data_IF_402039691560
#
_entry.id   IF_402039691560
#
_cell.length_a   1.000
_cell.length_b   1.000
_cell.length_c   1.000
_cell.angle_alpha   90.00
_cell.angle_beta   90.00
_cell.angle_gamma   90.00
#
_symmetry.space_group_name_H-M   'P 1'
#
loop_
_entity.id
_entity.type
_entity.pdbx_description
1 polymer ?
#
# COMPACT_ATOMS: atom_id res chain seq x y z
N UNK A 1 22.22 -1.70 -7.78
CA UNK A 1 21.03 -2.32 -7.43
C UNK A 1 21.17 -3.38 -7.14
N UNK A 2 21.19 -4.28 -6.34
CA UNK A 2 20.57 -5.31 -5.71
C UNK A 2 19.07 -5.87 -5.48
N UNK A 3 18.22 -6.34 -6.09
CA UNK A 3 17.20 -6.75 -5.94
C UNK A 3 16.97 -7.98 -5.34
N UNK A 4 16.47 -8.31 -4.44
CA UNK A 4 16.40 -9.51 -3.85
C UNK A 4 14.95 -9.96 -3.63
N UNK A 5 14.90 -11.25 -4.21
CA UNK A 5 13.63 -12.05 -4.39
C UNK A 5 13.36 -12.27 -3.06
N UNK A 6 12.15 -11.50 -2.59
CA UNK A 6 11.97 -11.80 -0.65
C UNK A 6 10.16 -11.10 -0.72
N UNK A 7 9.78 -11.83 0.85
CA UNK A 7 8.33 -11.06 0.85
C UNK A 7 8.57 -9.14 1.21
N UNK A 8 7.72 -8.57 0.71
CA UNK A 8 7.79 -7.70 0.30
C UNK A 8 7.10 -7.15 1.59
N UNK A 9 7.77 -6.32 2.36
CA UNK A 9 7.57 -5.80 3.68
C UNK A 9 5.94 -5.34 4.14
N UNK A 10 5.50 -4.70 3.03
CA UNK A 10 3.79 -3.74 3.31
C UNK A 10 2.66 -5.10 3.24
N UNK A 11 2.93 -5.40 1.75
CA UNK A 11 1.58 -6.33 1.14
C UNK A 11 2.07 -8.23 1.39
N UNK A 12 3.38 -8.57 1.74
CA UNK A 12 3.94 -9.79 2.36
C UNK A 12 4.20 -10.94 0.53
N UNK A 13 3.67 -9.78 -0.50
CA UNK A 13 3.55 -10.98 -1.52
C UNK A 13 5.17 -11.12 -1.67
N UNK A 14 5.32 -12.32 -2.49
CA UNK A 14 6.79 -12.77 -3.12
C UNK A 14 7.11 -12.15 -4.39
N UNK A 15 8.23 -11.32 -4.34
CA UNK A 15 8.25 -10.73 -5.74
C UNK A 15 10.16 -9.96 -5.71
N UNK A 16 10.45 -9.21 -6.47
CA UNK A 16 11.27 -8.56 -6.93
C UNK A 16 11.47 -7.57 -5.96
N UNK A 17 11.98 -7.04 -4.82
CA UNK A 17 12.08 -6.25 -4.16
C UNK A 17 13.03 -4.84 -4.48
N UNK A 18 12.76 -3.59 -4.19
CA UNK A 18 13.14 -2.01 -4.47
C UNK A 18 13.61 -1.75 -2.90
N UNK A 19 14.51 -0.78 -2.90
CA UNK A 19 14.65 -0.95 -1.52
C UNK A 19 14.58 0.83 -1.31
N UNK A 20 13.23 1.15 -0.37
CA UNK A 20 12.83 2.54 -0.26
C UNK A 20 13.23 3.35 1.04
N UNK A 21 13.39 4.43 0.41
CA UNK A 21 14.15 5.62 1.56
C UNK A 21 12.95 6.55 1.37
N UNK A 22 13.57 7.67 2.62
CA UNK A 22 12.73 9.08 2.71
C UNK A 22 13.06 9.72 2.29
N UNK A 23 12.59 10.23 1.22
CA UNK A 23 12.84 11.59 0.07
C UNK A 23 13.06 12.70 1.01
N UNK A 24 12.44 13.55 1.86
CA UNK A 24 12.28 14.10 2.59
C UNK A 24 13.79 14.37 3.49
N UNK A 25 13.86 13.30 4.13
CA UNK A 25 15.26 13.82 4.57
C UNK A 25 16.84 13.71 3.99
N UNK A 26 16.46 12.66 2.65
CA UNK A 26 17.73 12.71 1.77
C UNK A 26 17.40 14.22 1.50
N UNK A 27 17.03 14.59 1.15
CA UNK A 27 17.08 16.56 0.30
C UNK A 27 17.55 17.57 1.63
N UNK A 28 16.58 17.33 2.55
CA UNK A 28 16.83 18.54 3.98
C UNK A 28 18.35 18.22 4.57
N UNK A 29 18.51 16.54 4.87
CA UNK A 29 19.55 16.42 5.79
C UNK A 29 20.65 15.55 5.38
N UNK A 30 20.70 15.48 3.44
CA UNK A 30 21.48 14.49 2.79
C UNK A 30 21.88 13.25 3.23
N UNK A 31 20.59 12.88 4.30
CA UNK A 31 20.83 11.61 4.69
C UNK A 31 19.72 10.09 4.35
N UNK A 32 20.33 9.26 3.56
CA UNK A 32 19.54 8.52 3.28
C UNK A 32 19.03 7.70 3.76
N UNK A 33 17.70 7.71 4.57
CA UNK A 33 17.16 7.21 5.78
C UNK A 33 16.36 5.85 4.89
N UNK A 34 16.53 4.44 5.01
CA UNK A 34 16.34 3.28 4.57
C UNK A 34 15.10 3.12 5.31
N UNK A 35 14.07 3.03 4.63
CA UNK A 35 12.78 2.36 5.22
C UNK A 35 12.00 1.11 4.86
N UNK A 36 12.84 0.12 3.60
CA UNK A 36 12.18 -1.16 3.93
C UNK A 36 12.36 -1.67 2.55
N UNK A 37 12.19 -3.00 2.30
CA UNK A 37 12.24 -3.82 0.80
C UNK A 37 10.75 -3.93 0.28
N UNK A 38 10.14 -3.16 -0.83
CA UNK A 38 9.26 -3.48 -1.35
C UNK A 38 9.01 -3.75 -2.59
N UNK A 39 7.99 -4.55 -2.80
CA UNK A 39 7.42 -4.97 -4.28
C UNK A 39 7.43 -3.32 -4.81
N UNK A 40 7.63 -3.54 -6.26
CA UNK A 40 7.24 -2.47 -7.74
C UNK A 40 6.03 -1.23 -6.73
N UNK A 41 4.74 -2.46 -6.86
CA UNK A 41 3.68 -1.94 -6.89
C UNK A 41 3.29 -1.20 -5.34
N UNK A 42 3.38 -1.63 -4.48
CA UNK A 42 4.12 -0.99 -2.95
C UNK A 42 4.54 0.68 -3.17
N UNK A 43 5.66 0.56 -3.74
CA UNK A 43 6.54 1.86 -3.43
C UNK A 43 6.05 2.71 -4.08
N UNK A 44 5.29 2.61 -5.67
CA UNK A 44 4.94 3.09 -6.40
C UNK A 44 3.42 4.12 -5.70
N UNK A 45 2.87 3.36 -5.27
CA UNK A 45 1.46 3.36 -4.47
C UNK A 45 2.26 4.61 -3.35
N UNK A 46 3.28 4.46 -2.75
CA UNK A 46 3.60 5.52 -1.44
C UNK A 46 4.16 6.88 -2.14
N UNK A 47 4.62 6.63 -3.40
CA UNK A 47 4.94 7.87 -4.02
C UNK A 47 3.70 8.70 -4.44
N UNK A 48 2.83 7.88 -4.87
CA UNK A 48 1.54 8.20 -5.10
C UNK A 48 0.84 9.18 -4.60
N UNK A 49 1.05 8.72 -3.49
CA UNK A 49 0.38 9.63 -2.52
C UNK A 49 1.47 10.17 -1.51
N UNK A 50 2.42 10.88 -2.00
CA UNK A 50 3.69 11.65 -1.21
C UNK A 50 4.07 11.01 -0.54
N UNK A 51 4.13 10.19 -0.14
CA UNK A 51 4.64 9.49 1.64
C UNK A 51 3.67 9.93 3.00
N UNK A 52 2.75 10.73 2.15
CA UNK A 52 1.73 11.18 3.20
C UNK A 52 0.76 9.60 4.33
N UNK A 53 1.29 10.00 5.30
CA UNK A 53 0.59 9.14 6.19
C UNK A 53 -0.96 9.38 6.00
N UNK A 54 -1.53 10.48 6.10
CA UNK A 54 -3.18 11.12 6.39
C UNK A 54 -3.89 10.71 4.93
N UNK A 55 -3.33 10.99 3.60
CA UNK A 55 -3.30 10.57 2.67
C UNK A 55 -4.15 9.03 2.44
N UNK A 56 -2.52 8.30 2.80
CA UNK A 56 -3.08 6.75 3.05
C UNK A 56 -3.87 6.32 3.80
N UNK A 57 -4.03 6.71 4.37
CA UNK A 57 -5.31 6.38 5.90
C UNK A 57 -6.93 6.59 5.11
N UNK A 58 -7.03 7.85 5.05
CA UNK A 58 -7.82 8.48 4.05
C UNK A 58 -8.45 7.69 3.25
N UNK A 59 -7.62 6.77 1.86
CA UNK A 59 -7.70 6.16 1.45
C UNK A 59 -8.38 4.73 1.51
N UNK A 60 -7.19 4.36 2.42
CA UNK A 60 -7.86 2.79 3.41
C UNK A 60 -8.94 2.82 3.73
N UNK A 61 -9.64 3.81 4.13
CA UNK A 61 -10.73 3.96 5.36
C UNK A 61 -11.68 3.76 3.88
N UNK A 62 -12.01 4.69 3.41
CA UNK A 62 -12.40 4.64 2.20
C UNK A 62 -12.47 3.00 1.42
N UNK A 63 -11.28 2.50 0.99
CA UNK A 63 -11.47 1.38 0.64
C UNK A 63 -12.44 0.44 1.13
N UNK A 64 -11.99 0.78 2.64
CA UNK A 64 -12.82 -0.64 3.96
C UNK A 64 -13.83 -0.38 3.68
N UNK A 65 -14.40 0.43 3.82
CA UNK A 65 -15.92 1.06 4.44
C UNK A 65 -16.01 0.56 2.49
N UNK A 66 -15.83 0.54 1.16
CA UNK A 66 -16.80 -0.17 0.23
C UNK A 66 -16.44 -1.73 0.00
N UNK A 67 -15.51 -2.35 1.21
CA UNK A 67 -15.29 -3.49 1.25
C UNK A 67 -16.50 -4.09 1.69
N UNK A 68 -16.62 -3.21 3.38
CA UNK A 68 -17.87 -3.68 4.11
C UNK A 68 -19.58 -3.57 3.27
N UNK A 69 -19.98 -2.65 2.36
CA UNK A 69 -20.52 -2.70 1.61
C UNK A 69 -21.00 -3.79 0.42
N UNK A 70 -19.48 -3.91 -0.43
CA UNK A 70 -19.32 -4.72 -0.83
C UNK A 70 -20.23 -6.48 -0.48
N UNK A 71 -19.50 -6.85 0.91
CA UNK A 71 -19.55 -7.89 1.83
C UNK A 71 -21.72 -7.61 1.76
N UNK A 72 -21.19 -6.77 2.61
CA UNK A 72 -23.30 -6.76 2.39
C UNK A 72 -24.05 -6.91 1.74
N UNK A 73 -24.14 -6.25 0.43
CA UNK A 73 -24.70 -6.63 -0.74
C UNK A 73 -24.86 -7.99 -1.12
N UNK A 74 -23.25 -8.65 -1.19
CA UNK A 74 -23.09 -9.77 -1.20
C UNK A 74 -24.06 -10.96 -0.34
N UNK A 75 -24.33 -10.71 0.73
CA UNK A 75 -25.46 -11.12 1.67
C UNK A 75 -26.54 -11.32 1.39
N UNK A 76 -26.75 -10.08 0.67
CA UNK A 76 -28.08 -9.56 0.12
C UNK A 76 -28.54 -10.39 -1.01
N UNK A 77 -27.40 -10.82 -2.16
CA UNK A 77 -27.87 -11.60 -2.87
C UNK A 77 -27.68 -12.93 -2.56
N UNK A 78 -27.10 -13.26 -1.64
CA UNK A 78 -26.68 -14.83 -1.29
C UNK A 78 -28.16 -15.26 -0.81
N UNK A 79 -28.72 -14.35 0.18
CA UNK A 79 -30.12 -14.79 0.47
C UNK A 79 -31.23 -14.64 -0.30
N UNK A 80 -31.10 -13.98 -1.84
CA UNK A 80 -32.53 -14.27 -2.68
C UNK A 80 -33.33 -13.11 -2.53
N UNK A 81 -32.99 -11.48 -1.47
CA UNK A 81 -33.27 -10.51 -1.02
C UNK A 81 -32.61 -9.21 -1.79
N UNK A 82 -32.30 -9.73 -3.18
CA UNK A 82 -31.95 -8.86 -3.90
C UNK A 82 -32.61 -9.64 -5.35
N UNK A 83 -33.93 -8.52 -5.92
CA UNK A 83 -34.43 -8.79 -7.07
C UNK A 83 -33.49 -9.05 -8.08
#
# INVERSE_FOLDING_TARGET
MSAMYHRCEVCNAEAWLVSDHCHEREEREGVRTHRGYLCTSCNVTLGKYRDSREALKEKADALQKRAEILRELAHYLMLGRYP
#
